data_IF_208683143879
#
_entry.id   IF_208683143879
#
_cell.length_a   1.000
_cell.length_b   1.000
_cell.length_c   1.000
_cell.angle_alpha   90.00
_cell.angle_beta   90.00
_cell.angle_gamma   90.00
#
_symmetry.space_group_name_H-M   'P 1'
#
loop_
_entity.id
_entity.type
_entity.pdbx_description
1 polymer ?
#
# COMPACT_ATOMS: atom_id res chain seq x y z
N UNK A 1 5.04 2.91 -20.49
CA UNK A 1 3.50 2.62 -18.89
C UNK A 1 3.75 3.10 -18.74
N UNK A 2 2.56 4.50 -18.05
CA UNK A 2 2.72 5.36 -17.21
C UNK A 2 3.36 5.10 -15.50
N UNK A 3 4.17 5.60 -14.67
CA UNK A 3 5.03 5.17 -13.99
C UNK A 3 3.91 4.45 -12.62
N UNK A 4 2.37 4.90 -12.41
CA UNK A 4 1.92 4.52 -11.52
C UNK A 4 1.23 3.29 -12.11
N UNK A 5 1.31 2.17 -13.10
CA UNK A 5 0.94 1.43 -13.37
C UNK A 5 1.53 0.28 -12.85
N UNK A 6 3.22 0.82 -12.79
CA UNK A 6 4.24 -0.20 -11.92
C UNK A 6 3.68 -0.39 -10.80
N UNK A 7 3.15 0.58 -9.98
CA UNK A 7 2.62 0.61 -8.93
C UNK A 7 1.31 -0.01 -8.18
N UNK A 8 0.69 0.15 -8.64
CA UNK A 8 -0.67 -0.29 -9.19
C UNK A 8 -1.37 -1.62 -8.02
N UNK A 9 -1.09 -2.42 -8.92
CA UNK A 9 -0.97 -3.29 -7.74
C UNK A 9 -0.89 -3.65 -6.05
N UNK A 10 0.31 -2.90 -5.69
CA UNK A 10 0.97 -2.45 -4.80
C UNK A 10 -0.56 -2.08 -3.97
N UNK A 11 -0.62 -0.41 -4.47
CA UNK A 11 -1.57 0.41 -3.79
C UNK A 11 -3.00 -0.26 -3.61
N UNK A 12 -3.05 -1.00 -4.86
CA UNK A 12 -4.95 -1.46 -4.22
C UNK A 12 -4.21 -2.44 -3.37
N UNK A 13 -3.21 -3.46 -3.10
CA UNK A 13 -3.57 -4.44 -1.84
C UNK A 13 -3.13 -3.73 -0.83
N UNK A 14 -2.42 -2.70 -0.38
CA UNK A 14 -2.53 -1.89 0.61
C UNK A 14 -3.54 -1.19 0.97
N UNK A 15 -4.51 -0.39 0.43
CA UNK A 15 -5.62 0.47 0.82
C UNK A 15 -7.23 -0.45 0.21
N UNK A 16 -7.49 -1.51 -0.67
CA UNK A 16 -8.42 -1.91 -0.81
C UNK A 16 -8.96 -3.02 -1.21
N UNK A 17 -7.79 -3.73 -1.05
CA UNK A 17 -8.44 -5.03 -1.65
C UNK A 17 -8.95 -5.90 -0.70
N UNK A 18 -9.88 -6.89 -0.61
CA UNK A 18 -10.80 -7.71 0.12
C UNK A 18 -10.10 -8.41 0.72
N UNK A 19 -8.98 -8.24 0.59
CA UNK A 19 -8.21 -10.20 1.12
C UNK A 19 -7.51 -9.29 2.30
N UNK A 20 -7.36 -7.77 2.54
CA UNK A 20 -6.44 -6.90 2.66
C UNK A 20 -6.83 -6.22 4.08
N UNK A 21 -7.95 -6.20 4.31
CA UNK A 21 -9.19 -4.85 5.00
C UNK A 21 -8.67 -3.71 3.93
N UNK A 22 -9.58 -2.91 4.47
CA UNK A 22 -9.20 -1.21 3.55
C UNK A 22 -9.14 -0.28 4.54
N UNK A 23 -7.91 0.30 4.37
CA UNK A 23 -7.00 1.64 4.46
C UNK A 23 -7.90 2.80 3.38
N UNK A 24 -8.69 3.19 3.58
CA UNK A 24 -9.18 4.02 2.72
C UNK A 24 -10.13 3.82 1.52
N UNK A 25 -9.54 4.52 0.47
CA UNK A 25 -10.75 4.50 -1.06
C UNK A 25 -9.42 4.65 -2.08
N UNK A 26 -10.14 3.88 -2.79
CA UNK A 26 -8.98 3.51 -4.02
C UNK A 26 -9.08 4.49 -4.98
N UNK A 27 -9.58 5.72 -4.84
CA UNK A 27 -9.07 7.06 -5.37
C UNK A 27 -8.72 7.79 -4.42
N UNK A 28 -8.41 8.35 -3.20
CA UNK A 28 -7.39 8.49 -2.20
C UNK A 28 -6.35 7.88 -2.43
N UNK A 29 -5.88 6.43 -2.46
CA UNK A 29 -5.15 6.19 -2.45
C UNK A 29 -3.99 6.31 -4.01
N UNK A 30 -4.94 6.53 -5.20
CA UNK A 30 -4.34 7.33 -6.18
C UNK A 30 -3.59 8.69 -6.45
N UNK A 31 -4.19 9.71 -5.32
CA UNK A 31 -4.16 11.01 -5.36
C UNK A 31 -3.04 11.70 -4.22
N UNK A 32 -2.08 10.45 -4.05
CA UNK A 32 -0.73 10.67 -2.42
C UNK A 32 0.33 9.87 -3.47
N UNK A 33 0.26 10.04 -4.96
CA UNK A 33 1.43 9.34 -5.72
C UNK A 33 2.28 8.64 -5.56
N UNK A 34 1.49 7.34 -5.59
CA UNK A 34 1.96 5.87 -5.00
C UNK A 34 3.77 5.62 -5.53
N UNK A 35 3.57 5.69 -6.53
CA UNK A 35 4.88 5.44 -7.60
C UNK A 35 6.36 5.95 -6.59
N UNK A 36 6.23 7.01 -5.41
CA UNK A 36 7.14 7.58 -4.72
C UNK A 36 7.58 6.96 -3.49
N UNK A 37 6.53 5.84 -3.46
CA UNK A 37 6.91 5.18 -2.16
C UNK A 37 6.58 3.30 -2.71
N UNK A 38 5.75 2.90 -3.13
CA UNK A 38 5.55 1.75 -3.65
C UNK A 38 6.18 0.92 -4.62
N UNK A 39 7.52 1.64 -5.59
CA UNK A 39 8.11 1.06 -6.74
C UNK A 39 8.70 0.30 -6.31
N UNK A 40 8.84 -0.27 -5.31
CA UNK A 40 9.98 -2.14 -5.31
C UNK A 40 9.11 -3.18 -4.46
N UNK A 41 8.09 -2.43 -3.91
CA UNK A 41 7.12 -3.21 -2.99
C UNK A 41 6.56 -4.64 -3.20
N UNK A 42 6.68 -5.33 -2.97
CA UNK A 42 6.42 -7.01 -3.34
C UNK A 42 7.05 -7.54 -4.64
N UNK A 43 8.37 -7.05 -4.94
CA UNK A 43 8.89 -7.26 -5.82
C UNK A 43 9.86 -8.19 -5.60
N UNK A 44 10.38 -8.09 -4.18
CA UNK A 44 11.34 -9.07 -3.22
C UNK A 44 11.12 -9.50 -2.13
N UNK A 45 11.66 -10.75 -1.91
CA UNK A 45 11.65 -11.24 -0.33
C UNK A 45 12.68 -11.26 0.74
N UNK A 46 13.98 -10.54 -0.30
CA UNK A 46 14.78 -9.78 0.22
C UNK A 46 14.75 -9.43 2.04
N UNK A 47 15.30 -9.92 2.61
CA UNK A 47 15.21 -9.37 4.04
C UNK A 47 15.13 -7.86 4.16
N UNK A 48 16.63 -7.05 3.38
CA UNK A 48 16.95 -6.06 3.58
C UNK A 48 15.98 -5.31 2.60
N UNK A 49 15.78 -5.63 1.77
CA UNK A 49 14.85 -4.87 0.49
C UNK A 49 13.33 -4.67 1.50
N UNK A 50 12.91 -5.59 1.91
CA UNK A 50 11.47 -5.87 3.06
C UNK A 50 11.39 -4.51 3.80
N UNK A 51 12.75 -4.15 4.71
CA UNK A 51 12.26 -3.66 5.54
C UNK A 51 11.68 -2.09 4.93
N UNK A 52 13.09 -1.40 3.98
CA UNK A 52 12.93 -0.54 3.72
C UNK A 52 11.50 -0.18 2.60
N UNK A 53 11.00 -1.34 2.02
CA UNK A 53 9.53 -1.34 1.54
C UNK A 53 8.41 -1.32 2.57
N UNK A 54 8.56 -1.96 3.64
CA UNK A 54 7.73 -1.22 4.97
C UNK A 54 7.66 -0.11 5.04
N UNK A 55 8.68 0.72 5.54
CA UNK A 55 9.25 1.84 5.77
C UNK A 55 8.66 2.69 5.04
N UNK A 56 8.33 2.67 3.47
CA UNK A 56 7.92 3.56 2.51
C UNK A 56 6.33 3.09 2.31
N UNK A 57 6.18 1.96 3.05
CA UNK A 57 4.64 1.47 2.18
C UNK A 57 4.09 2.22 3.40
N UNK A 58 4.40 2.14 4.90
CA UNK A 58 4.10 3.29 6.07
C UNK A 58 3.45 4.65 5.76
N UNK A 59 5.03 4.71 5.37
CA UNK A 59 4.96 6.49 4.88
C UNK A 59 3.82 6.66 3.74
N UNK A 60 3.50 6.05 3.01
CA UNK A 60 2.24 6.14 2.06
C UNK A 60 0.99 6.10 2.71
N UNK A 61 0.90 4.51 3.43
CA UNK A 61 -0.61 4.98 4.47
C UNK A 61 -0.99 6.45 4.92
N UNK A 62 0.43 6.84 5.94
CA UNK A 62 0.20 7.61 6.50
C UNK A 62 -0.30 9.13 5.46
N UNK A 63 0.54 9.42 4.43
CA UNK A 63 0.17 9.98 3.59
C UNK A 63 -1.73 10.21 3.03
N UNK A 64 -1.92 8.80 2.37
CA UNK A 64 -3.28 8.32 2.63
C UNK A 64 -4.22 8.74 3.69
N UNK A 65 -3.92 8.36 4.93
CA UNK A 65 -5.16 8.80 6.16
C UNK A 65 -4.67 10.22 6.25
N UNK A 66 -3.91 10.90 6.07
CA UNK A 66 -3.62 12.37 6.41
C UNK A 66 -2.57 13.27 5.26
N UNK A 67 -3.52 13.38 4.19
CA UNK A 67 -2.88 14.01 2.99
C UNK A 67 -2.23 15.01 3.60
N UNK A 68 -1.12 15.76 3.19
CA UNK A 68 -0.27 17.10 3.26
C UNK A 68 0.49 17.08 5.10
N UNK A 69 0.54 15.68 6.20
CA UNK A 69 0.75 15.81 7.13
C UNK A 69 2.37 15.93 7.16
N UNK A 70 3.41 16.02 7.72
CA UNK A 70 4.91 16.07 7.96
C UNK A 70 4.97 14.36 8.50
N UNK A 71 4.62 13.94 9.25
CA UNK A 71 4.04 12.58 9.66
C UNK A 71 4.60 11.62 8.78
N UNK A 72 5.57 10.71 8.91
CA UNK A 72 6.24 9.45 8.18
C UNK A 72 5.84 7.99 8.84
N UNK A 73 5.46 8.25 10.13
CA UNK A 73 5.11 6.88 10.51
C UNK A 73 3.78 6.89 11.43
N UNK A 74 2.90 5.70 11.57
CA UNK A 74 1.63 6.11 11.96
C UNK A 74 1.69 6.42 13.28
N UNK A 75 2.74 5.56 14.18
CA UNK A 75 2.50 6.40 15.63
C UNK A 75 2.75 7.83 15.88
N UNK A 76 3.63 8.56 15.03
CA UNK A 76 3.54 9.75 14.80
C UNK A 76 2.29 10.55 14.43
N UNK A 77 1.73 10.10 13.24
CA UNK A 77 0.21 10.63 13.36
C UNK A 77 -0.49 10.44 13.97
N UNK A 78 -0.55 9.25 14.81
CA UNK A 78 -1.59 8.66 15.98
C UNK A 78 -1.03 10.09 17.10
N UNK A 79 -0.04 10.49 17.53
CA UNK A 79 0.94 10.73 18.75
C UNK A 79 -0.04 12.70 18.21
N UNK A 80 0.40 13.37 16.81
CA UNK A 80 0.09 14.06 16.58
C UNK A 80 -1.41 14.51 16.51
N UNK A 81 -2.64 13.39 15.89
CA UNK A 81 -4.19 13.90 16.29
C UNK A 81 -4.58 13.78 17.83
N UNK A 82 -3.84 12.93 18.42
CA UNK A 82 -4.41 13.15 19.44
C UNK A 82 -4.36 14.39 20.77
N UNK A 83 -3.06 14.75 20.31
CA UNK A 83 -2.58 15.99 21.02
C UNK A 83 -2.95 17.17 20.31
N UNK A 84 -3.46 17.55 18.65
CA UNK A 84 -3.77 18.54 18.67
C UNK A 84 -6.03 18.81 18.37
N UNK A 85 -6.23 17.21 18.57
CA UNK A 85 -7.90 16.75 18.24
C UNK A 85 -8.11 17.00 19.62
N UNK A 86 -8.98 17.77 20.48
CA UNK A 86 -9.29 18.27 21.95
C UNK A 86 -10.66 17.43 22.16
N UNK A 87 -11.07 15.86 21.21
CA UNK A 87 -12.13 15.37 21.30
C UNK A 87 -11.87 14.40 20.32
N UNK A 88 -10.90 13.80 19.91
CA UNK A 88 -11.33 12.59 18.96
C UNK A 88 -11.37 11.42 19.68
N UNK A 89 -12.77 10.21 19.16
CA UNK A 89 -12.41 9.10 19.64
C UNK A 89 -11.41 8.10 19.85
N UNK A 90 -10.77 6.81 20.97
CA UNK A 90 -10.13 5.91 20.90
C UNK A 90 -10.11 5.06 18.84
N UNK A 91 -11.63 4.81 18.84
CA UNK A 91 -12.29 4.36 17.49
C UNK A 91 -11.34 5.23 16.40
N UNK A 92 -11.46 6.45 16.61
CA UNK A 92 -10.76 7.67 15.08
C UNK A 92 -9.77 7.18 14.95
N UNK A 93 -8.53 7.32 16.21
CA UNK A 93 -7.52 7.30 15.75
C UNK A 93 -6.59 6.05 15.08
N UNK A 94 -6.05 6.76 13.97
CA UNK A 94 -5.38 5.60 13.19
C UNK A 94 -4.31 4.47 14.18
N UNK A 95 -4.00 3.56 13.49
CA UNK A 95 -3.33 2.18 14.24
C UNK A 95 -2.16 2.44 14.48
N UNK A 96 -1.41 1.94 15.38
CA UNK A 96 0.24 2.47 16.11
C UNK A 96 0.61 1.50 14.61
N UNK A 97 2.09 1.47 14.82
CA UNK A 97 3.01 1.50 13.59
C UNK A 97 3.51 -0.30 13.83
N UNK A 98 3.23 -0.72 15.21
CA UNK A 98 3.89 -2.20 15.59
C UNK A 98 1.87 -2.74 14.96
N UNK A 99 0.83 -2.05 14.80
CA UNK A 99 -0.60 -2.66 14.69
C UNK A 99 -0.45 -2.94 12.80
N UNK A 100 -0.08 -1.69 12.33
CA UNK A 100 -0.23 -1.27 10.57
C UNK A 100 1.59 -2.81 10.50
N UNK A 101 2.22 -2.83 10.63
CA UNK A 101 3.41 -3.85 9.95
C UNK A 101 3.12 -4.75 9.89
N UNK A 102 2.33 -5.72 10.85
CA UNK A 102 1.64 -6.91 10.47
C UNK A 102 0.87 -6.57 8.94
N UNK A 103 -0.66 -6.05 8.42
CA UNK A 103 -0.69 -5.65 7.55
C UNK A 103 0.11 -5.20 6.10
N UNK A 104 1.13 -4.46 6.59
CA UNK A 104 1.85 -4.38 5.32
C UNK A 104 3.03 -5.75 4.96
N UNK A 105 2.99 -6.49 6.36
CA UNK A 105 3.63 -7.56 5.46
C UNK A 105 2.81 -8.72 4.94
N UNK A 106 1.45 -8.73 5.53
CA UNK A 106 0.87 -9.52 4.35
C UNK A 106 0.54 -9.18 3.38
N UNK A 107 0.11 -7.65 2.98
CA UNK A 107 0.10 -6.84 1.42
C UNK A 107 1.10 -7.32 1.23
N UNK A 108 2.78 -7.25 1.54
CA UNK A 108 3.83 -7.41 0.67
C UNK A 108 3.81 -9.24 0.29
N UNK A 109 3.40 -9.62 1.03
CA UNK A 109 3.01 -11.46 0.49
C UNK A 109 2.51 -11.31 -0.51
N UNK A 110 1.22 -11.23 -0.17
CA UNK A 110 0.18 -11.07 -1.36
C UNK A 110 0.27 -10.29 -2.68
N UNK A 111 0.97 -8.79 -2.82
CA UNK A 111 1.92 -8.37 -3.82
C UNK A 111 3.14 -9.01 -4.74
N UNK A 112 3.62 -9.91 -4.13
CA UNK A 112 4.42 -10.58 -4.33
C UNK A 112 4.06 -12.05 -4.99
N UNK A 113 3.59 -12.47 -4.26
CA UNK A 113 2.95 -13.91 -5.09
C UNK A 113 2.02 -13.33 -6.53
N UNK A 114 1.32 -11.91 -6.67
CA UNK A 114 0.53 -11.43 -7.47
C UNK A 114 1.04 -10.99 -8.72
N UNK A 115 2.61 -10.16 -8.42
CA UNK A 115 3.42 -9.76 -9.42
C UNK A 115 4.20 -11.42 -10.25
N UNK A 116 4.67 -12.19 -9.47
CA UNK A 116 5.61 -13.17 -9.73
C UNK A 116 4.11 -14.67 -10.09
N UNK A 117 2.83 -14.43 -10.04
CA UNK A 117 1.88 -15.66 -10.38
C UNK A 117 2.27 -15.84 -11.96
N UNK A 118 2.59 -15.11 -12.80
CA UNK A 118 2.26 -14.83 -14.26
C UNK A 118 3.81 -15.56 -15.17
N UNK A 119 4.72 -15.28 -14.18
CA UNK A 119 6.09 -15.73 -14.43
C UNK A 119 6.29 -17.22 -14.77
N UNK A 120 5.95 -18.00 -14.76
CA UNK A 120 5.26 -19.62 -14.64
C UNK A 120 4.76 -19.72 -15.94
N UNK A 121 3.63 -18.84 -16.11
CA UNK A 121 2.17 -18.83 -16.85
C UNK A 121 3.14 -18.72 -18.27
N UNK A 122 2.64 -19.33 -19.10
CA UNK A 122 3.15 -19.32 -20.59
C UNK A 122 1.59 -19.30 -21.70
N UNK A 123 0.17 -19.06 -20.51
CA UNK A 123 -0.51 -19.26 -21.30
C UNK A 123 -1.13 -17.61 -22.10
N UNK A 124 -1.51 -17.41 -23.46
CA UNK A 124 -1.87 -16.42 -24.19
C UNK A 124 -2.75 -15.77 -23.31
N UNK A 125 -2.71 -14.39 -22.83
CA UNK A 125 -3.86 -13.76 -22.14
C UNK A 125 -5.23 -13.68 -22.86
N UNK A 126 -5.05 -13.40 -24.31
CA UNK A 126 -6.56 -13.55 -24.92
C UNK A 126 -6.87 -14.93 -24.58
N UNK A 127 -6.45 -16.24 -24.33
CA UNK A 127 -7.58 -17.09 -23.74
C UNK A 127 -8.17 -16.77 -22.62
N UNK A 128 -8.04 -15.82 -22.14
CA UNK A 128 -8.56 -15.24 -20.89
C UNK A 128 -9.37 -13.95 -20.94
N UNK A 129 -10.12 -13.60 -22.23
CA UNK A 129 -11.01 -12.60 -22.32
C UNK A 129 -10.36 -11.59 -22.33
N UNK A 130 -9.10 -11.16 -22.57
CA UNK A 130 -7.69 -9.91 -23.16
C UNK A 130 -8.27 -9.57 -24.52
N UNK A 131 -8.17 -8.41 -24.92
CA UNK A 131 -8.55 -8.17 -26.53
C UNK A 131 -6.74 -7.23 -26.71
N UNK A 132 -6.91 -7.75 -27.93
CA UNK A 132 -5.54 -7.09 -28.49
C UNK A 132 -5.74 -6.02 -28.91
N UNK A 133 -5.23 -4.98 -28.85
CA UNK A 133 -5.56 -3.45 -29.25
C UNK A 133 -4.73 -3.81 -30.78
N UNK A 134 -5.89 -3.64 -31.60
CA UNK A 134 -5.90 -3.08 -32.80
C UNK A 134 -5.02 -1.95 -33.06
#
# INVERSE_FOLDING_TARGET
MPAVCKVLIAAHILTGCYMTRKLGTKLSALKVCPEQYLENFGRSLDKHEQDLAISKAENYLVKETKPGTPCKAMDELRYTLCHQSRAMDLSELPPTTAAIRFHILRCLYVCYMQIHCLIEVKEHPTYFGFEEKV
#
